data_IF_486881643697
#
_entry.id   IF_486881643697
#
_cell.length_a   1.000
_cell.length_b   1.000
_cell.length_c   1.000
_cell.angle_alpha   90.00
_cell.angle_beta   90.00
_cell.angle_gamma   90.00
#
_symmetry.space_group_name_H-M   'P 1'
#
loop_
_entity.id
_entity.type
_entity.pdbx_description
1 polymer ?
#
# COMPACT_ATOMS: atom_id res chain seq x y z
N UNK A 1 -42.11 -18.78 9.17
CA UNK A 1 -41.00 -18.00 9.86
C UNK A 1 -39.61 -17.73 9.08
N UNK A 2 -39.56 -16.88 8.77
CA UNK A 2 -39.19 -16.76 6.88
C UNK A 2 -37.56 -15.36 7.98
N UNK A 3 -36.55 -16.67 7.68
CA UNK A 3 -35.28 -16.30 7.96
C UNK A 3 -34.41 -15.13 6.74
N UNK A 4 -34.51 -14.23 7.82
CA UNK A 4 -33.70 -12.70 7.33
C UNK A 4 -31.97 -13.35 7.04
N UNK A 5 -31.59 -13.49 5.86
CA UNK A 5 -30.10 -13.45 6.43
C UNK A 5 -28.95 -12.12 6.83
N UNK A 6 -28.59 -12.61 7.86
CA UNK A 6 -28.09 -11.15 9.06
C UNK A 6 -27.21 -10.67 8.13
N UNK A 7 -27.34 -9.66 7.73
CA UNK A 7 -26.02 -8.42 7.39
C UNK A 7 -24.82 -8.48 8.47
N UNK A 8 -23.60 -8.84 7.73
CA UNK A 8 -22.52 -9.09 8.15
C UNK A 8 -22.22 -7.84 8.26
N UNK A 9 -21.60 -7.45 9.18
CA UNK A 9 -21.18 -5.98 9.46
C UNK A 9 -19.90 -5.59 8.25
N UNK A 10 -19.35 -4.50 7.91
CA UNK A 10 -18.45 -4.23 6.91
C UNK A 10 -17.05 -4.30 7.59
N UNK A 11 -16.86 -5.00 8.48
CA UNK A 11 -15.84 -4.82 9.58
C UNK A 11 -15.67 -6.41 9.71
N UNK A 12 -15.92 -7.02 9.07
CA UNK A 12 -15.84 -8.38 9.42
C UNK A 12 -14.67 -9.14 8.84
N UNK A 13 -13.37 -8.94 9.98
CA UNK A 13 -12.52 -9.97 10.22
C UNK A 13 -11.37 -9.97 8.87
N UNK A 14 -10.40 -9.15 9.53
CA UNK A 14 -8.95 -10.27 9.04
C UNK A 14 -9.27 -11.56 9.55
N UNK A 15 -9.06 -12.57 9.24
CA UNK A 15 -8.63 -13.91 9.74
C UNK A 15 -7.30 -14.22 9.23
N UNK A 16 -7.00 -13.57 10.62
CA UNK A 16 -5.70 -14.15 10.66
C UNK A 16 -5.27 -15.55 10.77
N UNK A 17 -5.53 -16.23 10.14
CA UNK A 17 -5.06 -17.55 10.16
C UNK A 17 -3.35 -18.09 9.87
N UNK A 18 -2.71 -18.19 11.39
CA UNK A 18 -1.43 -18.10 11.43
C UNK A 18 -1.25 -20.29 11.90
N UNK A 19 0.34 -20.35 11.88
CA UNK A 19 0.71 -21.52 12.43
C UNK A 19 1.86 -21.12 12.19
N UNK A 20 2.84 -22.36 12.60
CA UNK A 20 4.59 -22.60 12.89
C UNK A 20 5.20 -21.60 11.89
N UNK A 21 5.53 -20.17 12.02
CA UNK A 21 6.15 -19.82 10.83
C UNK A 21 5.76 -19.07 9.32
N UNK A 22 4.50 -19.13 9.77
CA UNK A 22 3.72 -18.65 8.45
C UNK A 22 2.27 -17.66 8.64
N UNK A 23 2.13 -16.80 8.26
CA UNK A 23 0.40 -16.01 9.04
C UNK A 23 -0.36 -15.61 7.16
N UNK A 24 -1.45 -15.56 7.41
CA UNK A 24 -2.47 -15.51 6.25
C UNK A 24 -2.71 -13.93 6.42
N UNK A 25 -2.74 -13.05 5.35
CA UNK A 25 -3.26 -11.80 5.34
C UNK A 25 -4.07 -12.21 4.20
N UNK A 26 -5.64 -12.16 4.47
CA UNK A 26 -6.82 -12.03 3.89
C UNK A 26 -6.86 -10.54 3.06
N UNK A 27 -8.15 -10.16 2.89
CA UNK A 27 -9.34 -8.97 2.30
C UNK A 27 -7.97 -8.50 1.36
N UNK A 28 -7.31 -8.66 0.76
CA UNK A 28 -6.19 -8.14 -0.64
C UNK A 28 -7.19 -8.25 -1.79
N UNK A 29 -8.07 -8.54 -1.98
CA UNK A 29 -9.09 -8.59 -2.71
C UNK A 29 -10.13 -7.80 -2.66
N UNK A 30 -10.15 -7.35 -1.34
CA UNK A 30 -11.46 -6.31 -1.06
C UNK A 30 -10.53 -4.71 -1.04
N UNK A 31 -10.69 -4.44 -2.73
CA UNK A 31 -10.36 -3.00 -3.06
C UNK A 31 -11.57 -2.24 -2.54
N UNK A 32 -11.01 -0.75 -1.43
CA UNK A 32 -12.06 0.17 -0.70
C UNK A 32 -10.95 1.46 -1.82
N UNK A 33 -11.79 1.44 -3.30
CA UNK A 33 -10.94 2.45 -4.27
C UNK A 33 -11.94 3.78 -3.40
N UNK A 34 -11.20 4.59 -2.77
CA UNK A 34 -11.65 5.59 -1.90
C UNK A 34 -13.34 6.29 -1.31
N UNK A 35 -13.99 5.36 -1.76
CA UNK A 35 -15.33 5.63 -1.45
C UNK A 35 -15.94 5.07 -0.52
N UNK A 36 -15.37 3.88 -0.02
CA UNK A 36 -15.48 3.09 1.40
C UNK A 36 -15.09 3.74 2.62
N UNK A 37 -15.74 4.63 3.36
CA UNK A 37 -14.34 4.54 4.62
C UNK A 37 -14.13 3.49 5.52
N UNK A 38 -12.86 3.52 5.91
CA UNK A 38 -12.26 2.51 6.63
C UNK A 38 -12.17 2.81 8.19
N UNK A 39 -12.68 1.07 8.28
CA UNK A 39 -12.49 1.57 10.22
C UNK A 39 -11.22 1.78 10.53
N UNK A 40 -10.57 2.70 11.17
CA UNK A 40 -9.95 3.47 12.16
C UNK A 40 -9.84 5.05 11.24
N UNK A 41 -11.02 5.28 9.75
CA UNK A 41 -10.71 6.99 9.73
C UNK A 41 -11.44 7.56 10.26
N UNK A 42 -11.03 8.25 11.52
CA UNK A 42 -11.64 9.33 12.39
C UNK A 42 -11.91 10.33 11.27
N UNK A 43 -13.85 10.34 11.11
CA UNK A 43 -14.18 11.66 10.75
C UNK A 43 -13.55 13.39 10.67
N UNK A 44 -12.35 13.32 11.27
CA UNK A 44 -11.88 14.34 11.40
C UNK A 44 -11.24 14.77 9.84
N UNK A 45 -11.99 15.64 8.95
CA UNK A 45 -11.20 16.57 8.13
C UNK A 45 -10.30 16.21 6.62
N UNK A 46 -10.78 14.59 6.27
CA UNK A 46 -10.26 14.14 5.09
C UNK A 46 -11.16 15.20 3.73
N UNK A 47 -12.63 15.51 4.05
CA UNK A 47 -12.84 16.75 3.42
C UNK A 47 -12.11 18.01 2.80
N UNK A 48 -10.82 18.02 3.80
CA UNK A 48 -9.81 19.43 3.41
C UNK A 48 -8.82 18.93 2.87
N UNK A 49 -8.08 18.23 3.16
CA UNK A 49 -7.08 17.17 2.42
C UNK A 49 -7.34 16.22 1.15
N UNK A 50 -6.71 16.26 0.41
CA UNK A 50 -6.50 15.36 -0.73
C UNK A 50 -5.37 14.36 -0.63
N UNK A 51 -5.58 13.66 0.89
CA UNK A 51 -4.57 12.60 1.35
C UNK A 51 -5.26 10.74 0.84
N UNK A 52 -4.42 10.01 0.15
CA UNK A 52 -5.18 8.30 0.29
C UNK A 52 -5.39 8.17 1.65
N UNK A 53 -6.52 6.83 1.74
CA UNK A 53 -6.89 6.46 2.98
C UNK A 53 -5.63 5.24 3.30
N UNK A 54 -5.47 5.16 4.86
CA UNK A 54 -4.05 4.11 4.82
C UNK A 54 -5.07 2.85 5.64
N UNK A 55 -4.50 1.77 5.48
CA UNK A 55 -5.19 0.85 6.94
C UNK A 55 -4.03 -0.41 6.79
N UNK A 56 -2.95 -0.44 7.97
CA UNK A 56 -2.85 -1.59 8.41
C UNK A 56 -3.74 -2.67 8.10
N UNK A 57 -3.09 -3.48 7.42
CA UNK A 57 -3.41 -5.22 7.04
C UNK A 57 -2.87 -5.46 8.16
N UNK A 58 -1.77 -6.16 8.43
CA UNK A 58 -1.07 -6.80 9.24
C UNK A 58 0.54 -6.50 9.22
N UNK A 59 1.11 -6.72 10.53
CA UNK A 59 2.30 -6.65 10.79
C UNK A 59 2.81 -8.15 10.81
N UNK A 60 3.96 -8.57 10.35
CA UNK A 60 4.55 -9.57 9.77
C UNK A 60 5.66 -9.56 10.15
N UNK A 61 6.72 -11.17 10.39
CA UNK A 61 7.98 -11.02 10.11
C UNK A 61 8.33 -10.61 8.94
N UNK A 62 9.71 -9.72 8.68
CA UNK A 62 10.14 -8.57 7.65
C UNK A 62 9.03 -7.97 7.07
N UNK A 63 7.73 -7.65 7.07
CA UNK A 63 6.34 -7.49 6.61
C UNK A 63 6.19 -6.22 7.05
N UNK A 64 5.57 -4.76 6.54
CA UNK A 64 4.53 -4.59 7.01
C UNK A 64 3.52 -4.37 5.79
N UNK A 65 2.30 -4.60 5.65
CA UNK A 65 1.00 -4.69 4.58
C UNK A 65 0.21 -3.71 5.14
N UNK A 66 -0.45 -2.63 4.21
CA UNK A 66 -0.36 -1.73 4.20
C UNK A 66 -1.95 -1.50 2.96
N UNK A 67 -2.96 -1.03 3.14
CA UNK A 67 -3.98 -0.82 1.98
C UNK A 67 -3.88 0.95 2.20
N UNK A 68 -3.47 1.22 1.04
CA UNK A 68 -3.75 2.95 0.62
C UNK A 68 -4.98 2.97 -0.64
N UNK A 69 -5.94 3.69 -0.32
CA UNK A 69 -7.38 3.86 -0.85
C UNK A 69 -7.08 5.71 -1.28
N UNK A 70 -7.10 5.41 -2.92
CA UNK A 70 -7.30 6.99 -3.61
C UNK A 70 -8.79 6.96 -3.97
N UNK A 71 -9.04 8.28 -3.77
CA UNK A 71 -9.91 8.92 -4.15
C UNK A 71 -9.68 9.77 -5.33
N UNK A 72 -10.39 10.10 -6.41
CA UNK A 72 -10.02 10.99 -7.48
C UNK A 72 -9.60 12.27 -6.98
N UNK A 73 -8.13 12.55 -7.16
CA UNK A 73 -7.57 13.75 -6.95
C UNK A 73 -6.58 13.68 -5.67
N UNK A 74 -6.69 12.80 -5.08
CA UNK A 74 -6.23 11.89 -3.79
C UNK A 74 -4.19 12.26 -4.21
N UNK A 75 -3.56 13.14 -3.68
CA UNK A 75 -2.42 12.75 -3.77
C UNK A 75 -0.89 12.57 -2.29
N UNK A 76 -0.74 11.28 -2.06
CA UNK A 76 0.42 11.56 -1.32
C UNK A 76 1.98 12.44 -1.56
N UNK A 77 1.40 13.30 -1.28
CA UNK A 77 2.70 14.25 -1.56
C UNK A 77 4.24 13.60 -1.02
N UNK A 78 5.40 14.32 -1.49
CA UNK A 78 7.12 13.95 -1.69
C UNK A 78 7.41 13.61 -0.37
N UNK A 79 7.38 12.52 0.25
CA UNK A 79 7.93 12.06 1.19
C UNK A 79 8.83 10.59 0.52
N UNK A 80 9.34 9.63 1.93
CA UNK A 80 10.46 8.67 1.48
C UNK A 80 9.88 7.45 3.04
N UNK A 81 10.01 6.58 2.61
CA UNK A 81 10.33 5.77 3.40
C UNK A 81 11.91 5.12 4.30
N UNK A 82 11.56 4.58 5.17
CA UNK A 82 12.84 4.34 6.15
C UNK A 82 13.33 3.05 5.38
N UNK A 83 12.38 2.35 4.94
CA UNK A 83 12.70 0.63 4.55
C UNK A 83 12.72 0.16 3.11
N UNK A 84 12.83 -0.24 2.25
CA UNK A 84 12.81 -0.56 0.79
C UNK A 84 10.95 -0.60 1.00
N UNK A 85 10.09 -0.04 -0.19
CA UNK A 85 9.00 -0.84 -0.15
C UNK A 85 8.46 -1.50 -1.76
N UNK A 86 7.25 -1.67 -1.66
CA UNK A 86 7.07 -2.56 -3.06
C UNK A 86 5.36 -2.29 -2.65
N UNK A 87 5.29 -1.45 -3.92
CA UNK A 87 3.74 -0.76 -4.40
C UNK A 87 3.01 -1.90 -4.89
N UNK A 88 2.35 -2.46 -5.46
CA UNK A 88 0.78 -3.28 -5.78
C UNK A 88 -0.58 -2.40 -6.10
N UNK A 89 -0.39 -2.78 -7.65
CA UNK A 89 -2.02 -2.06 -8.23
C UNK A 89 -3.04 -2.90 -7.82
N UNK A 90 -3.90 -2.74 -7.21
CA UNK A 90 -5.11 -3.58 -7.08
C UNK A 90 -6.75 -3.03 -7.86
N UNK A 91 -6.83 -1.90 -7.77
CA UNK A 91 -8.04 -1.12 -8.89
C UNK A 91 -7.62 -0.14 -8.82
N UNK A 92 -8.19 0.25 -10.10
CA UNK A 92 -8.08 1.69 -10.97
C UNK A 92 -6.20 2.05 -10.94
N UNK A 93 -6.48 3.41 -10.92
CA UNK A 93 -4.73 3.74 -11.27
C UNK A 93 -4.20 4.62 -10.45
N UNK A 94 -2.39 4.29 -9.93
CA UNK A 94 -2.45 5.66 -9.38
C UNK A 94 -0.88 5.73 -10.35
N UNK A 95 -0.67 7.27 -10.53
CA UNK A 95 0.72 7.58 -10.80
C UNK A 95 1.80 7.77 -9.83
N UNK A 96 2.91 7.13 -10.24
CA UNK A 96 4.19 7.16 -8.87
C UNK A 96 5.04 7.84 -9.55
N UNK A 97 5.41 8.94 -8.87
CA UNK A 97 6.76 9.95 -9.38
C UNK A 97 8.16 9.13 -8.43
N UNK A 98 8.82 8.54 -9.14
CA UNK A 98 9.88 8.18 -7.99
C UNK A 98 11.28 9.53 -8.46
N UNK A 99 11.99 9.96 -7.46
CA UNK A 99 12.95 10.51 -6.96
C UNK A 99 14.61 10.02 -8.59
N UNK A 100 15.23 10.49 -8.84
CA UNK A 100 16.28 10.11 -9.46
C UNK A 100 17.87 9.64 -8.87
N UNK A 101 18.46 9.20 -9.04
CA UNK A 101 19.27 8.32 -7.65
C UNK A 101 20.16 9.47 -6.76
N UNK A 102 20.45 10.33 -7.06
CA UNK A 102 21.20 11.52 -6.12
C UNK A 102 19.91 12.62 -5.42
N UNK A 103 19.09 12.89 -6.21
CA UNK A 103 18.04 13.99 -6.06
C UNK A 103 17.49 13.56 -4.64
N UNK A 104 17.20 14.75 -3.45
CA UNK A 104 16.85 14.97 -2.20
C UNK A 104 15.13 15.21 -2.76
N UNK A 105 14.66 15.64 -3.51
CA UNK A 105 13.37 15.45 -4.02
C UNK A 105 13.01 15.09 -5.36
N UNK A 106 11.63 15.53 -6.05
CA UNK A 106 11.01 15.08 -7.17
C UNK A 106 11.29 16.54 -8.23
N UNK A 107 12.32 17.30 -8.33
CA UNK A 107 12.76 18.21 -9.07
C UNK A 107 13.70 18.19 -10.02
N UNK A 108 14.22 17.15 -10.20
CA UNK A 108 15.53 17.07 -10.84
C UNK A 108 14.70 16.18 -12.31
N UNK A 109 15.72 16.24 -13.01
CA UNK A 109 15.00 15.76 -14.04
C UNK A 109 15.17 14.48 -15.05
N UNK A 110 16.01 13.72 -13.91
CA UNK A 110 15.86 11.98 -13.95
C UNK A 110 14.70 11.75 -13.10
N UNK A 111 13.79 12.46 -12.38
CA UNK A 111 12.79 11.90 -11.71
C UNK A 111 11.98 11.15 -12.56
N UNK A 112 11.56 9.29 -12.41
CA UNK A 112 10.68 8.54 -13.12
C UNK A 112 9.08 8.80 -12.72
N UNK A 113 8.11 8.58 -13.46
CA UNK A 113 6.54 8.54 -13.38
C UNK A 113 6.05 6.96 -13.90
N UNK A 114 6.03 6.35 -13.38
CA UNK A 114 5.01 5.05 -13.61
C UNK A 114 3.82 5.12 -12.74
N UNK A 115 3.02 4.19 -13.99
CA UNK A 115 1.36 4.02 -14.05
C UNK A 115 1.18 3.17 -13.86
N UNK A 116 0.68 2.82 -12.06
CA UNK A 116 0.36 1.56 -11.33
C UNK A 116 -0.85 0.97 -11.81
N UNK A 117 -1.01 0.22 -12.62
CA UNK A 117 -2.20 -0.65 -12.92
C UNK A 117 -2.58 -1.87 -11.86
N UNK A 118 -3.45 -2.61 -11.78
CA UNK A 118 -4.08 -3.52 -11.75
C UNK A 118 -3.27 -4.58 -12.03
N UNK A 119 -2.40 -5.60 -11.26
CA UNK A 119 -1.34 -6.83 -11.54
C UNK A 119 0.01 -5.76 -11.47
N UNK A 120 0.14 -4.77 -11.75
CA UNK A 120 1.66 -4.30 -11.66
C UNK A 120 2.37 -4.15 -10.05
N UNK A 121 3.27 -4.35 -10.24
CA UNK A 121 4.37 -3.66 -8.85
C UNK A 121 5.32 -3.12 -9.16
N UNK A 122 5.82 -2.02 -8.19
CA UNK A 122 7.08 -1.07 -8.31
C UNK A 122 7.87 -1.24 -7.09
N UNK A 123 8.51 -1.75 -7.07
CA UNK A 123 9.63 -1.52 -5.68
C UNK A 123 10.45 0.03 -6.23
N UNK A 124 10.49 0.72 -4.96
CA UNK A 124 11.56 1.67 -4.25
C UNK A 124 12.22 1.23 -3.11
N UNK A 125 13.50 1.60 -3.43
CA UNK A 125 14.68 1.51 -2.68
C UNK A 125 14.37 2.58 -1.19
N UNK A 126 15.21 1.82 -0.22
CA UNK A 126 14.93 2.88 0.96
C UNK A 126 15.37 4.26 1.11
N UNK A 127 14.96 4.70 2.07
CA UNK A 127 14.75 6.45 1.62
C UNK A 127 14.54 7.05 0.15
N UNK A 128 14.13 6.12 -0.61
CA UNK A 128 13.95 7.08 -1.71
C UNK A 128 12.80 7.77 -1.52
N UNK A 129 12.77 9.31 -2.43
CA UNK A 129 11.63 10.27 -2.53
C UNK A 129 11.10 9.81 -3.58
N UNK A 130 9.10 9.49 -3.19
CA UNK A 130 8.40 9.35 -4.00
C UNK A 130 7.03 10.41 -3.60
N UNK A 131 6.35 10.21 -4.77
CA UNK A 131 4.18 11.10 -4.41
C UNK A 131 3.99 9.76 -5.36
N UNK A 132 2.85 9.98 -4.72
CA UNK A 132 1.35 9.03 -5.33
C UNK A 132 0.23 9.66 -5.87
N UNK A 133 0.10 10.05 -6.78
CA UNK A 133 -1.65 10.41 -7.04
C UNK A 133 -2.50 9.90 -7.93
N UNK A 134 -3.11 10.08 -7.33
CA UNK A 134 -4.53 9.24 -8.26
C UNK A 134 -5.84 10.40 -9.11
N UNK A 135 -5.51 10.21 -10.20
CA UNK A 135 -7.20 10.77 -11.13
C UNK A 135 -8.43 10.34 -10.48
N UNK A 136 -8.43 8.77 -10.65
CA UNK A 136 -9.12 8.08 -10.37
C UNK A 136 -9.96 7.44 -9.24
N UNK A 137 -10.82 6.81 -8.35
CA UNK A 137 -10.54 6.35 -7.25
C UNK A 137 -9.76 4.69 -7.60
N UNK A 138 -8.73 5.03 -6.70
CA UNK A 138 -7.80 3.78 -6.42
C UNK A 138 -7.65 3.19 -5.43
N UNK A 139 -6.76 1.86 -5.46
CA UNK A 139 -6.42 0.70 -4.79
C UNK A 139 -5.00 0.59 -4.93
N UNK A 140 -4.14 0.29 -3.66
CA UNK A 140 -3.12 -0.57 -3.63
C UNK A 140 -2.56 -1.07 -2.78
N UNK A 141 -1.96 -2.11 -2.41
CA UNK A 141 -1.29 -2.51 -1.70
C UNK A 141 0.50 -2.08 -1.29
N UNK A 142 0.36 -1.87 -0.18
CA UNK A 142 1.96 -1.28 0.33
C UNK A 142 2.73 -2.35 1.16
N UNK A 143 3.61 -2.77 0.46
CA UNK A 143 4.41 -3.57 1.37
C UNK A 143 5.56 -2.93 2.23
N UNK A 144 6.20 -2.45 2.96
CA UNK A 144 7.23 -1.96 3.98
C UNK A 144 8.49 -3.19 4.61
N UNK A 145 9.52 -3.33 3.18
CA UNK A 145 10.21 -4.64 3.78
C UNK A 145 11.19 -4.17 4.93
N UNK A 146 10.95 -4.96 6.07
CA UNK A 146 11.60 -4.31 6.87
C UNK A 146 12.83 -5.54 7.02
N UNK A 147 14.17 -5.61 7.40
CA UNK A 147 15.30 -6.81 7.82
C UNK A 147 16.06 -7.46 6.54
N UNK A 148 15.62 -6.77 5.25
CA UNK A 148 16.45 -7.26 3.91
C UNK A 148 17.48 -6.35 3.90
N UNK A 149 18.89 -7.21 4.56
CA UNK A 149 19.85 -7.31 4.19
C UNK A 149 20.95 -7.79 5.58
N UNK A 150 20.84 -9.19 5.35
CA UNK A 150 22.45 -9.33 6.58
C UNK A 150 22.22 -11.35 6.54
N UNK A 151 21.28 -11.65 6.09
CA UNK A 151 21.48 -13.14 5.42
C UNK A 151 22.19 -13.58 4.26
N UNK A 152 23.24 -14.10 4.75
CA UNK A 152 24.21 -14.67 4.02
C UNK A 152 23.46 -15.31 3.30
N UNK A 153 23.85 -15.14 1.59
CA UNK A 153 23.44 -16.34 0.50
C UNK A 153 24.41 -17.40 0.98
N UNK A 154 24.49 -18.51 1.48
CA UNK A 154 24.94 -19.48 1.49
C UNK A 154 25.38 -19.90 0.12
N UNK A 155 26.33 -19.20 -0.42
CA UNK A 155 26.77 -20.34 -1.91
C UNK A 155 26.83 -21.53 -1.62
N UNK A 156 26.03 -22.48 -2.18
CA UNK A 156 26.13 -23.70 -1.90
C UNK A 156 25.89 -24.23 -3.35
N UNK A 157 27.40 -24.16 -3.78
CA UNK A 157 27.93 -24.39 -4.93
C UNK A 157 28.81 -25.88 -4.18
N UNK A 158 27.98 -26.92 -5.36
CA UNK A 158 28.76 -28.09 -5.85
C UNK A 158 30.18 -28.65 -4.67
#
# INVERSE_FOLDING_TARGET
>A
MSDTPGSVPADALVDDRSGDGWTLVDGLLDAHPGTVPLAGDRPHQRRKRAIPAAKKLGELEGVTAVRLAFRAGDVMADHSAVWPILIMGQSGRVEVTVAGPDNADLSGEDAATVELAPGAALNVTARRVHSLTATEASTVTLLVLHGGADAPVSDSDE
#
